data_IF_625142162427
#
_entry.id   IF_625142162427
#
_cell.length_a   1.000
_cell.length_b   1.000
_cell.length_c   1.000
_cell.angle_alpha   90.00
_cell.angle_beta   90.00
_cell.angle_gamma   90.00
#
_symmetry.space_group_name_H-M   'P 1'
#
loop_
_entity.id
_entity.type
_entity.pdbx_description
1 polymer ?
#
# COMPACT_ATOMS: atom_id res chain seq x y z
N UNK A 1 6.23 3.99 39.09
CA UNK A 1 7.62 3.05 37.58
C UNK A 1 7.88 1.50 38.12
N UNK A 2 8.48 1.86 39.30
CA UNK A 2 9.10 0.10 39.90
C UNK A 2 8.20 -0.85 39.61
N UNK A 3 6.67 -0.01 39.59
CA UNK A 3 5.30 -1.83 39.99
C UNK A 3 5.33 -2.18 38.72
N UNK A 4 5.42 -1.06 37.23
CA UNK A 4 5.07 -1.08 36.08
C UNK A 4 6.20 -2.22 35.54
N UNK A 5 7.58 -1.72 35.58
CA UNK A 5 8.62 -2.36 35.79
C UNK A 5 8.83 -4.11 35.89
N UNK A 6 8.40 -4.17 37.11
CA UNK A 6 8.30 -5.40 37.94
C UNK A 6 7.31 -6.55 36.83
N UNK A 7 6.18 -5.90 36.78
CA UNK A 7 4.85 -6.21 35.69
C UNK A 7 5.33 -6.39 34.24
N UNK A 8 5.92 -5.71 34.57
CA UNK A 8 6.67 -5.94 32.67
C UNK A 8 7.63 -7.29 32.46
N UNK A 9 8.59 -6.98 33.28
CA UNK A 9 9.71 -8.24 33.62
C UNK A 9 9.33 -9.53 33.90
N UNK A 10 7.97 -9.54 34.97
CA UNK A 10 7.06 -10.89 35.07
C UNK A 10 6.84 -11.58 34.08
N UNK A 11 6.24 -10.82 33.32
CA UNK A 11 5.76 -10.83 31.67
C UNK A 11 6.53 -11.59 30.51
N UNK A 12 7.69 -10.96 30.78
CA UNK A 12 8.45 -11.55 29.84
C UNK A 12 8.95 -12.89 30.36
N UNK A 13 9.49 -13.03 32.00
CA UNK A 13 10.12 -14.22 32.02
C UNK A 13 8.83 -15.29 31.94
N UNK A 14 7.17 -15.38 32.49
CA UNK A 14 6.87 -16.21 31.29
C UNK A 14 6.48 -16.69 30.37
N UNK A 15 6.84 -15.67 29.20
CA UNK A 15 7.09 -16.55 27.93
C UNK A 15 8.24 -17.44 27.35
N UNK A 16 9.11 -17.29 28.28
CA UNK A 16 10.29 -18.11 28.38
C UNK A 16 10.03 -19.59 28.98
N UNK A 17 9.23 -19.91 29.53
CA UNK A 17 8.83 -21.06 29.90
C UNK A 17 7.56 -22.27 29.32
N UNK A 18 6.92 -21.59 27.96
CA UNK A 18 6.60 -22.19 27.03
C UNK A 18 7.29 -23.27 26.26
N UNK A 19 7.82 -24.50 26.77
CA UNK A 19 8.58 -25.04 26.31
C UNK A 19 6.63 -26.17 25.29
N UNK A 20 6.60 -25.65 24.65
CA UNK A 20 5.22 -26.63 24.02
C UNK A 20 5.89 -28.23 23.72
N UNK A 21 5.19 -29.20 23.88
CA UNK A 21 5.47 -30.31 24.22
C UNK A 21 5.86 -30.40 22.36
N UNK A 22 6.33 -30.83 21.97
CA UNK A 22 6.59 -31.43 20.14
C UNK A 22 5.44 -32.22 19.86
N UNK A 23 4.64 -31.87 19.34
CA UNK A 23 3.81 -32.66 18.87
C UNK A 23 4.04 -32.46 17.14
N UNK A 24 3.77 -33.84 16.86
CA UNK A 24 4.41 -34.38 15.07
C UNK A 24 3.52 -33.39 14.91
N UNK A 25 3.82 -32.15 14.58
CA UNK A 25 2.77 -30.92 13.82
C UNK A 25 2.66 -31.63 11.79
N UNK A 26 2.07 -32.44 11.24
CA UNK A 26 1.78 -32.16 9.65
C UNK A 26 2.39 -31.34 9.19
N UNK A 27 3.24 -31.52 8.48
CA UNK A 27 3.68 -29.75 7.65
C UNK A 27 2.62 -30.69 6.02
N UNK A 28 2.30 -29.59 5.98
CA UNK A 28 1.80 -29.46 4.51
C UNK A 28 2.24 -28.93 3.54
N UNK A 29 2.10 -29.33 2.05
CA UNK A 29 2.68 -29.07 0.78
C UNK A 29 4.36 -28.60 1.21
N UNK A 30 4.91 -29.67 1.21
CA UNK A 30 6.49 -30.43 1.82
C UNK A 30 6.77 -30.23 0.11
N UNK A 31 6.57 -30.42 -0.93
CA UNK A 31 7.54 -30.14 -2.30
C UNK A 31 7.26 -28.39 -2.40
N UNK A 32 6.59 -27.77 -1.66
CA UNK A 32 5.95 -26.10 -2.18
C UNK A 32 7.53 -25.84 -2.01
N UNK A 33 8.39 -25.73 -1.19
CA UNK A 33 9.60 -25.51 -0.69
C UNK A 33 10.55 -25.89 -2.40
N UNK A 34 10.50 -26.62 -2.77
CA UNK A 34 11.14 -27.04 -3.99
C UNK A 34 11.16 -26.27 -5.20
N UNK A 35 9.89 -25.68 -5.14
CA UNK A 35 9.37 -25.17 -6.50
C UNK A 35 10.20 -23.69 -6.91
N UNK A 36 10.46 -23.46 -7.65
CA UNK A 36 11.17 -22.33 -8.19
C UNK A 36 10.46 -21.10 -8.79
N UNK A 37 9.40 -21.60 -9.27
CA UNK A 37 7.93 -20.37 -9.48
C UNK A 37 7.04 -20.92 -9.06
N UNK A 38 6.39 -19.69 -8.39
CA UNK A 38 4.49 -19.95 -7.60
C UNK A 38 3.59 -18.79 -8.47
N UNK A 39 2.69 -18.92 -8.56
CA UNK A 39 1.94 -18.31 -9.22
C UNK A 39 0.41 -18.13 -7.92
N UNK A 40 0.03 -17.35 -7.98
CA UNK A 40 -1.15 -16.99 -7.29
C UNK A 40 -2.08 -15.64 -7.52
N UNK A 41 -2.98 -15.39 -6.65
CA UNK A 41 -3.80 -14.13 -6.62
C UNK A 41 -3.83 -13.15 -5.43
N UNK A 42 -4.50 -12.29 -5.12
CA UNK A 42 -4.72 -11.45 -4.53
C UNK A 42 -6.25 -10.84 -4.56
N UNK A 43 -6.55 -10.18 -2.93
CA UNK A 43 -7.67 -9.56 -3.09
C UNK A 43 -7.44 -8.44 -1.76
N UNK A 44 -7.37 -7.40 -1.68
CA UNK A 44 -7.07 -6.46 -0.82
C UNK A 44 -7.83 -5.02 -0.85
N UNK A 45 -7.53 -5.08 0.60
CA UNK A 45 -8.03 -3.28 0.92
C UNK A 45 -7.22 -2.16 1.30
N UNK A 46 -7.79 -1.05 0.67
CA UNK A 46 -6.65 -0.13 0.46
C UNK A 46 -7.20 1.29 1.67
N UNK A 47 -6.13 1.91 2.04
CA UNK A 47 -6.85 3.60 1.95
C UNK A 47 -5.44 4.18 1.83
N UNK A 48 -5.65 5.41 0.80
CA UNK A 48 -4.91 5.89 0.47
C UNK A 48 -4.96 7.35 0.72
N UNK A 49 -4.02 8.24 1.17
CA UNK A 49 -4.19 9.26 1.75
C UNK A 49 -2.77 10.12 0.71
N UNK A 50 -3.26 11.58 0.74
CA UNK A 50 -1.73 12.49 0.74
C UNK A 50 -1.26 13.16 1.31
N UNK A 51 0.47 13.34 0.84
CA UNK A 51 1.36 14.00 1.83
C UNK A 51 1.09 14.62 0.50
N UNK A 52 1.29 16.37 1.41
CA UNK A 52 0.71 17.67 0.56
C UNK A 52 2.16 18.56 1.40
N UNK A 53 2.61 19.08 0.52
CA UNK A 53 3.62 19.99 0.94
C UNK A 53 3.74 21.16 0.64
N UNK A 54 3.38 22.74 0.90
CA UNK A 54 2.95 23.87 0.64
C UNK A 54 3.99 24.60 0.57
N UNK A 55 4.29 25.81 -0.50
CA UNK A 55 5.01 26.66 -0.35
C UNK A 55 5.08 27.95 1.11
N UNK A 56 3.91 28.15 1.15
CA UNK A 56 3.23 29.08 2.31
C UNK A 56 1.85 28.61 3.44
N UNK A 57 2.20 28.69 4.69
CA UNK A 57 1.59 28.08 5.43
C UNK A 57 -0.21 28.35 5.44
N UNK A 58 -0.35 29.32 4.90
CA UNK A 58 -2.05 29.66 4.80
C UNK A 58 -2.86 29.34 3.98
N UNK A 59 -2.46 28.17 3.40
CA UNK A 59 -3.80 27.52 2.72
C UNK A 59 -3.35 25.93 2.59
N UNK A 60 -4.56 25.68 3.57
CA UNK A 60 -4.36 24.07 3.40
C UNK A 60 -5.87 23.20 2.61
N UNK A 61 -5.05 22.20 1.97
CA UNK A 61 -6.21 20.92 1.56
C UNK A 61 -6.84 20.27 2.71
N UNK A 62 -8.07 19.56 2.91
CA UNK A 62 -8.36 19.08 3.63
C UNK A 62 -9.20 17.54 2.70
N UNK A 63 -7.62 16.19 3.05
CA UNK A 63 -7.98 14.93 2.32
C UNK A 63 -8.63 14.21 3.38
N UNK A 64 -9.92 13.92 2.53
CA UNK A 64 -11.42 12.73 3.13
C UNK A 64 -10.97 11.61 2.53
N UNK A 65 -10.46 10.40 2.40
CA UNK A 65 -10.41 9.30 1.73
C UNK A 65 -11.23 8.11 2.45
N UNK A 66 -11.63 7.81 1.10
CA UNK A 66 -12.80 6.30 1.58
C UNK A 66 -12.13 5.19 1.35
N UNK A 67 -12.40 4.06 2.12
CA UNK A 67 -11.63 2.67 1.55
C UNK A 67 -11.82 2.21 -0.35
N UNK A 68 -10.93 1.79 -0.44
CA UNK A 68 -10.98 0.95 -1.69
C UNK A 68 -10.32 0.11 -1.58
N UNK A 69 -10.33 -0.59 -2.66
CA UNK A 69 -9.70 -2.48 -2.58
C UNK A 69 -9.26 -2.47 -3.86
N UNK A 70 -8.37 -3.72 -4.18
CA UNK A 70 -7.37 -4.16 -5.19
C UNK A 70 -7.53 -5.50 -5.26
N UNK A 71 -7.19 -6.06 -6.43
CA UNK A 71 -6.83 -7.29 -6.82
C UNK A 71 -6.10 -6.98 -8.25
N UNK A 72 -5.73 -8.81 -8.22
CA UNK A 72 -4.42 -8.73 -9.08
C UNK A 72 -3.77 -10.05 -8.82
N UNK A 73 -3.22 -10.90 -9.08
CA UNK A 73 -1.89 -11.49 -9.85
C UNK A 73 -0.74 -11.81 -9.05
N UNK A 74 -0.42 -12.92 -8.72
CA UNK A 74 1.20 -13.03 -8.29
C UNK A 74 2.36 -13.84 -8.71
N UNK A 75 3.43 -13.01 -9.31
CA UNK A 75 3.93 -14.06 -10.00
C UNK A 75 5.33 -14.16 -8.76
N UNK A 76 5.94 -15.27 -8.42
CA UNK A 76 7.05 -15.50 -7.36
C UNK A 76 8.09 -16.28 -7.99
N UNK A 77 8.83 -15.36 -7.58
CA UNK A 77 10.76 -16.09 -8.28
C UNK A 77 11.59 -16.02 -7.46
N UNK A 78 12.02 -17.52 -6.91
CA UNK A 78 12.56 -17.98 -5.82
C UNK A 78 13.88 -17.84 -6.43
N UNK A 79 14.49 -16.76 -6.25
CA UNK A 79 16.53 -16.58 -6.43
C UNK A 79 17.26 -17.21 -5.10
N UNK A 80 16.64 -17.55 -3.87
CA UNK A 80 17.43 -18.13 -3.02
C UNK A 80 16.25 -18.56 -1.94
N UNK A 81 16.75 -19.67 -1.20
CA UNK A 81 15.99 -20.49 -0.07
C UNK A 81 15.02 -19.23 0.72
N UNK A 82 15.54 -17.93 1.37
CA UNK A 82 14.62 -17.12 2.13
C UNK A 82 14.48 -15.78 1.29
N UNK A 83 14.95 -15.51 -0.31
CA UNK A 83 15.06 -14.60 -1.04
C UNK A 83 13.57 -14.74 -2.54
N UNK A 84 12.82 -14.18 -2.24
CA UNK A 84 11.93 -14.28 -3.82
C UNK A 84 12.03 -12.54 -4.34
N UNK A 85 11.94 -12.66 -5.42
CA UNK A 85 11.42 -11.70 -6.88
C UNK A 85 10.14 -11.99 -6.67
N UNK A 86 8.83 -10.92 -6.13
CA UNK A 86 7.83 -10.75 -6.71
C UNK A 86 7.45 -9.81 -7.70
N UNK A 87 6.50 -9.94 -8.48
CA UNK A 87 5.53 -9.42 -9.41
C UNK A 87 4.52 -9.65 -9.18
N UNK A 88 3.38 -7.94 -8.62
CA UNK A 88 1.95 -8.21 -8.48
C UNK A 88 1.10 -7.34 -8.83
N UNK A 89 1.12 -7.32 -10.53
CA UNK A 89 0.23 -6.71 -11.43
C UNK A 89 -1.40 -6.93 -10.59
N UNK A 90 -1.92 -5.44 -10.91
CA UNK A 90 -3.42 -5.71 -10.21
C UNK A 90 -3.78 -4.43 -10.51
N UNK A 91 -5.29 -4.32 -10.17
CA UNK A 91 -6.33 -3.20 -10.47
C UNK A 91 -6.67 -2.70 -8.86
N UNK A 92 -6.51 -1.21 -8.71
CA UNK A 92 -6.41 -0.49 -7.47
C UNK A 92 -7.83 0.29 -7.71
N UNK A 93 -8.43 0.46 -7.26
CA UNK A 93 -9.57 1.69 -6.84
C UNK A 93 -9.63 2.49 -5.39
N UNK A 94 -10.18 3.53 -5.54
CA UNK A 94 -10.12 4.88 -4.39
C UNK A 94 -10.43 5.83 -4.40
N UNK A 95 -11.45 6.10 -3.63
CA UNK A 95 -11.98 7.83 -3.99
C UNK A 95 -11.72 8.79 -2.76
N UNK A 96 -11.28 9.82 -3.47
CA UNK A 96 -10.75 10.62 -2.26
C UNK A 96 -11.33 11.95 -2.50
N UNK A 97 -11.82 13.24 -1.38
CA UNK A 97 -11.83 13.94 -1.49
C UNK A 97 -11.00 15.62 -1.03
N UNK A 98 -11.34 16.11 -1.70
CA UNK A 98 -10.23 17.09 -1.90
C UNK A 98 -10.84 18.47 -1.29
N UNK A 99 -10.57 18.91 0.12
CA UNK A 99 -10.94 20.24 0.07
C UNK A 99 -10.66 21.22 0.46
N UNK A 100 -10.45 22.29 -0.24
CA UNK A 100 -9.89 23.55 -0.25
C UNK A 100 -10.42 24.44 0.85
N UNK A 101 -9.92 24.61 1.74
CA UNK A 101 -10.64 25.21 2.92
C UNK A 101 -10.72 26.81 2.93
N UNK A 102 -9.11 27.84 2.15
CA UNK A 102 -8.78 28.75 1.80
C UNK A 102 -9.33 29.50 0.86
N UNK A 103 -10.86 28.89 -0.06
CA UNK A 103 -11.42 29.36 -1.13
C UNK A 103 -12.61 29.34 -0.84
N UNK A 104 -13.32 30.24 -0.76
CA UNK A 104 -14.51 31.05 -0.50
C UNK A 104 -15.41 31.15 -1.98
N UNK A 105 -16.59 30.17 -1.64
CA UNK A 105 -17.59 30.05 -2.82
C UNK A 105 -18.32 28.74 -2.38
N UNK A 106 -18.97 28.13 -3.59
CA UNK A 106 -20.08 26.91 -3.70
C UNK A 106 -19.20 25.60 -3.48
N UNK A 107 -19.47 24.42 -3.50
CA UNK A 107 -18.78 23.65 -3.05
C UNK A 107 -18.30 22.83 -4.12
N UNK A 108 -19.39 23.23 -5.30
CA UNK A 108 -18.58 22.99 -6.57
C UNK A 108 -17.25 23.61 -7.09
N UNK A 109 -16.77 24.63 -6.23
CA UNK A 109 -15.20 25.58 -6.34
C UNK A 109 -14.36 24.51 -5.34
N UNK A 110 -14.68 24.63 -4.00
CA UNK A 110 -14.23 24.12 -3.15
C UNK A 110 -13.62 22.59 -3.35
N UNK A 111 -15.06 22.05 -3.31
CA UNK A 111 -14.30 20.63 -3.44
C UNK A 111 -14.08 19.89 -4.70
N UNK A 112 -13.11 18.76 -4.81
CA UNK A 112 -13.06 18.23 -5.75
C UNK A 112 -13.15 16.71 -5.23
N UNK A 113 -13.53 15.72 -6.11
CA UNK A 113 -13.74 14.45 -5.98
C UNK A 113 -12.37 13.74 -6.86
N UNK A 114 -11.34 12.99 -6.42
CA UNK A 114 -10.40 12.78 -6.94
C UNK A 114 -10.80 11.27 -7.49
N UNK A 115 -11.52 10.35 -7.88
CA UNK A 115 -11.89 9.23 -8.36
C UNK A 115 -10.69 8.89 -8.89
N UNK A 116 -9.90 7.47 -8.52
CA UNK A 116 -8.78 6.44 -8.53
C UNK A 116 -8.57 5.52 -8.99
N UNK A 117 -8.49 5.25 -10.31
CA UNK A 117 -8.31 3.15 -10.79
C UNK A 117 -7.20 3.75 -11.52
N UNK A 118 -6.53 2.33 -10.87
CA UNK A 118 -4.72 2.49 -11.02
C UNK A 118 -4.80 0.94 -11.47
N UNK A 119 -4.17 0.79 -12.47
CA UNK A 119 -2.96 -0.42 -12.95
C UNK A 119 -1.98 -0.40 -11.64
N UNK A 120 -1.76 -1.32 -11.35
CA UNK A 120 -0.17 -1.24 -10.69
C UNK A 120 0.53 -2.87 -10.57
N UNK A 121 1.76 -2.30 -10.96
CA UNK A 121 2.34 -3.24 -11.47
C UNK A 121 3.61 -2.98 -10.14
N UNK A 122 3.64 -3.86 -9.33
CA UNK A 122 4.98 -3.79 -8.20
C UNK A 122 5.95 -5.17 -8.44
N UNK A 123 7.15 -4.89 -8.29
CA UNK A 123 7.85 -5.43 -8.65
C UNK A 123 9.53 -5.77 -6.97
N UNK A 124 8.95 -6.63 -6.50
CA UNK A 124 9.48 -6.62 -4.73
C UNK A 124 9.88 -7.67 -4.20
N UNK A 125 10.85 -7.80 -3.54
CA UNK A 125 11.78 -8.63 -3.18
C UNK A 125 11.13 -8.83 -1.81
N UNK A 126 11.08 -10.27 -1.29
CA UNK A 126 10.35 -11.17 -0.42
C UNK A 126 11.43 -11.71 0.37
N UNK A 127 11.56 -11.43 1.60
CA UNK A 127 12.52 -12.08 2.34
C UNK A 127 11.36 -12.63 3.63
N UNK A 128 12.17 -14.11 3.57
CA UNK A 128 11.05 -15.15 4.02
C UNK A 128 12.48 -15.34 5.93
N UNK A 129 11.84 -15.76 6.75
CA UNK A 129 12.44 -16.69 7.51
C UNK A 129 12.31 -18.19 7.04
N UNK A 130 12.95 -19.09 7.47
CA UNK A 130 12.69 -20.91 7.45
C UNK A 130 11.03 -20.78 7.98
N UNK A 131 10.78 -21.97 7.52
CA UNK A 131 9.53 -22.34 7.67
C UNK A 131 9.25 -23.00 9.25
N UNK A 132 8.32 -22.08 10.25
CA UNK A 132 7.90 -22.87 11.31
C UNK A 132 6.94 -23.80 11.01
N UNK A 133 7.26 -25.19 11.27
CA UNK A 133 5.65 -25.84 11.09
C UNK A 133 4.87 -25.64 9.76
N UNK A 134 3.92 -24.89 9.69
CA UNK A 134 2.93 -24.35 9.02
C UNK A 134 2.80 -23.31 8.34
N UNK A 135 3.85 -22.39 8.84
CA UNK A 135 3.68 -20.66 9.27
C UNK A 135 5.57 -20.43 8.75
N UNK A 136 5.08 -18.98 7.89
CA UNK A 136 6.72 -18.35 7.54
C UNK A 136 6.61 -17.40 7.22
N UNK A 137 6.77 -16.47 8.43
CA UNK A 137 6.78 -14.61 8.47
C UNK A 137 7.58 -14.11 7.22
N UNK A 138 7.61 -13.64 7.09
CA UNK A 138 8.10 -12.86 5.83
C UNK A 138 8.40 -10.91 6.07
N UNK A 139 9.07 -10.34 5.38
CA UNK A 139 8.97 -8.53 5.12
C UNK A 139 9.30 -8.88 3.55
N UNK A 140 8.49 -7.73 2.75
CA UNK A 140 8.75 -7.24 1.82
C UNK A 140 9.12 -5.86 1.49
N UNK A 141 9.39 -5.97 0.59
CA UNK A 141 10.02 -4.24 0.05
C UNK A 141 10.59 -4.16 -1.50
N UNK A 142 10.15 -2.65 -2.21
CA UNK A 142 10.46 -2.76 -3.41
C UNK A 142 9.91 -1.30 -3.97
N UNK A 143 9.53 -1.55 -5.52
CA UNK A 143 9.25 -0.25 -5.99
C UNK A 143 7.76 -0.87 -7.12
N UNK A 144 6.81 0.30 -7.43
CA UNK A 144 5.78 0.09 -8.49
C UNK A 144 5.60 1.15 -9.34
N UNK A 145 5.06 0.87 -10.18
CA UNK A 145 4.58 1.57 -11.32
C UNK A 145 3.29 1.72 -11.22
N UNK A 146 2.50 2.73 -11.30
CA UNK A 146 0.97 2.86 -11.37
C UNK A 146 0.52 3.59 -12.14
N UNK A 147 -0.41 3.16 -13.21
CA UNK A 147 -0.78 3.88 -14.02
C UNK A 147 -2.18 4.14 -13.99
N UNK A 148 -3.00 5.64 -13.56
CA UNK A 148 -3.73 5.82 -13.39
C UNK A 148 -4.89 6.33 -14.63
N UNK A 149 -5.59 4.95 -14.78
CA UNK A 149 -6.42 5.63 -15.17
C UNK A 149 -8.01 6.86 -15.54
N UNK A 150 -7.65 7.13 -14.43
CA UNK A 150 -8.63 8.35 -14.03
C UNK A 150 -7.97 9.64 -14.32
N UNK A 151 -6.62 9.68 -14.61
CA UNK A 151 -6.05 10.68 -14.79
C UNK A 151 -6.58 12.08 -15.48
N UNK A 152 -6.75 13.05 -15.27
CA UNK A 152 -7.65 14.26 -16.12
C UNK A 152 -6.17 14.99 -16.53
N UNK A 153 -4.97 14.48 -16.57
CA UNK A 153 -3.67 15.18 -16.96
C UNK A 153 -3.25 16.27 -18.23
N UNK A 154 -4.47 16.13 -19.23
CA UNK A 154 -4.62 16.22 -20.36
C UNK A 154 -5.50 17.45 -20.52
N UNK A 155 -6.80 17.73 -19.47
CA UNK A 155 -7.67 18.13 -19.86
C UNK A 155 -7.34 19.75 -19.22
N UNK A 156 -7.10 20.59 -20.48
CA UNK A 156 -6.76 22.02 -19.72
C UNK A 156 -7.91 22.78 -19.01
N UNK A 157 -9.23 22.26 -19.29
CA UNK A 157 -10.14 22.95 -18.89
C UNK A 157 -10.53 22.53 -17.15
N UNK A 158 -10.04 21.97 -16.64
CA UNK A 158 -10.09 20.57 -15.40
C UNK A 158 -10.93 21.63 -14.05
N UNK A 159 -10.56 23.30 -14.10
CA UNK A 159 -10.88 23.93 -13.22
C UNK A 159 -12.36 24.07 -13.50
N UNK A 160 -12.96 24.36 -14.67
CA UNK A 160 -14.22 24.49 -15.03
C UNK A 160 -15.15 23.63 -14.85
N UNK A 161 -13.97 22.42 -14.60
CA UNK A 161 -15.37 21.14 -14.79
C UNK A 161 -15.45 20.16 -13.25
N UNK A 162 -14.38 21.08 -12.53
CA UNK A 162 -14.53 20.76 -11.06
C UNK A 162 -13.35 19.46 -10.95
N UNK A 163 -12.68 19.23 -11.56
CA UNK A 163 -11.83 18.30 -11.77
C UNK A 163 -10.27 18.85 -11.04
N UNK A 164 -9.47 17.62 -10.76
CA UNK A 164 -8.05 18.09 -10.17
C UNK A 164 -7.04 17.03 -10.82
N UNK A 165 -6.59 17.78 -11.30
CA UNK A 165 -5.32 17.36 -12.51
C UNK A 165 -3.97 16.37 -11.57
N UNK A 166 -4.13 15.00 -12.20
CA UNK A 166 -3.24 14.20 -11.24
C UNK A 166 -2.40 13.74 -12.75
N UNK A 167 -1.05 13.24 -12.40
CA UNK A 167 -0.18 12.50 -13.66
C UNK A 167 -0.82 11.30 -13.92
N UNK A 168 -0.74 10.58 -15.17
CA UNK A 168 -0.81 9.42 -15.86
C UNK A 168 0.06 8.21 -14.82
N UNK A 169 1.23 8.77 -14.99
CA UNK A 169 2.41 7.63 -14.62
C UNK A 169 2.87 7.99 -13.16
N UNK A 170 2.74 6.75 -12.43
CA UNK A 170 3.82 7.45 -10.76
C UNK A 170 4.18 6.37 -10.58
N UNK A 171 5.82 6.59 -9.82
CA UNK A 171 6.30 5.60 -9.12
C UNK A 171 5.99 5.70 -7.41
N UNK A 172 5.81 4.56 -6.77
CA UNK A 172 5.84 4.11 -5.39
C UNK A 172 7.06 3.28 -5.03
N UNK A 173 7.08 3.18 -3.97
CA UNK A 173 8.14 2.64 -2.84
C UNK A 173 7.13 1.58 -1.94
N UNK A 174 6.99 0.63 -1.96
CA UNK A 174 6.44 -0.21 -0.66
C UNK A 174 7.53 -0.93 0.04
N UNK A 175 6.87 -1.21 1.54
CA UNK A 175 7.16 -1.88 2.41
C UNK A 175 6.38 -3.04 3.04
N UNK A 176 6.61 -3.76 3.55
CA UNK A 176 5.26 -4.18 4.66
C UNK A 176 6.22 -5.52 5.19
N UNK A 177 5.19 -6.01 5.97
CA UNK A 177 4.95 -7.05 6.49
C UNK A 177 4.09 -8.45 6.20
N UNK A 178 4.08 -9.67 6.38
CA UNK A 178 3.33 -10.82 6.36
C UNK A 178 3.42 -12.22 6.90
N UNK A 179 3.07 -13.16 6.59
CA UNK A 179 2.91 -14.43 6.71
C UNK A 179 2.35 -15.27 5.88
N UNK A 180 2.96 -16.69 5.33
CA UNK A 180 2.55 -17.31 4.74
C UNK A 180 2.01 -18.47 5.33
N UNK A 181 0.77 -18.87 5.58
CA UNK A 181 -0.10 -20.14 6.43
C UNK A 181 -0.54 -21.04 5.40
N UNK A 182 0.51 -22.16 5.69
CA UNK A 182 0.86 -23.66 4.99
C UNK A 182 -0.48 -24.35 5.17
N UNK A 183 -1.92 -24.13 4.27
CA UNK A 183 -2.60 -24.89 4.41
C UNK A 183 -2.48 -25.98 3.99
N UNK A 184 -3.51 -27.20 4.14
CA UNK A 184 -3.62 -28.39 3.11
C UNK A 184 -3.82 -28.15 2.12
N UNK A 185 -4.75 -27.53 1.12
CA UNK A 185 -5.42 -27.34 0.18
C UNK A 185 -4.22 -26.20 -1.02
N UNK A 186 -3.81 -24.77 0.06
CA UNK A 186 -3.39 -23.69 -0.53
C UNK A 186 -2.28 -23.28 0.51
N UNK A 187 -1.88 -22.12 0.11
CA UNK A 187 -1.28 -21.24 1.26
C UNK A 187 -2.01 -19.87 1.08
N UNK A 188 -2.41 -19.33 2.36
CA UNK A 188 -2.65 -18.49 2.35
C UNK A 188 -1.71 -16.95 3.14
N UNK A 189 -1.31 -16.07 2.50
CA UNK A 189 -0.70 -15.08 3.27
C UNK A 189 -1.13 -13.62 2.87
N UNK A 190 -1.66 -13.22 3.84
CA UNK A 190 -1.83 -12.04 4.23
C UNK A 190 -0.87 -11.40 4.49
N UNK A 191 -1.07 -10.08 4.64
CA UNK A 191 0.06 -8.81 4.62
C UNK A 191 -0.15 -7.86 4.69
N UNK A 192 0.27 -6.54 5.56
CA UNK A 192 0.27 -5.28 5.64
C UNK A 192 1.03 -4.87 5.00
N UNK A 193 1.26 -3.47 4.40
CA UNK A 193 1.82 -2.57 3.64
C UNK A 193 2.30 -1.03 3.48
N UNK A 194 3.19 -0.72 3.54
CA UNK A 194 3.18 0.91 3.37
C UNK A 194 3.40 1.15 1.99
N UNK A 195 2.51 2.05 1.14
CA UNK A 195 3.00 2.73 -0.18
C UNK A 195 3.20 3.92 -0.20
N UNK A 196 4.07 4.20 -0.75
CA UNK A 196 4.48 6.17 -0.86
C UNK A 196 4.74 6.44 -2.45
N UNK A 197 4.43 7.49 -3.06
CA UNK A 197 4.97 7.82 -3.75
C UNK A 197 6.35 8.45 -4.11
N UNK A 198 7.12 8.49 -5.01
CA UNK A 198 8.58 8.77 -5.17
C UNK A 198 8.54 10.01 -5.98
N UNK A 199 8.15 10.08 -7.07
CA UNK A 199 7.84 11.82 -7.86
C UNK A 199 6.32 12.31 -7.15
N UNK A 200 6.30 13.42 -7.40
CA UNK A 200 5.42 14.68 -7.57
C UNK A 200 3.88 14.09 -8.86
N UNK A 201 2.85 13.92 -8.03
CA UNK A 201 1.93 13.52 -9.13
C UNK A 201 1.16 14.46 -9.32
N UNK A 202 0.98 16.01 -8.67
CA UNK A 202 0.84 17.09 -9.20
C UNK A 202 0.84 17.34 -10.52
N UNK A 203 -0.36 17.33 -11.48
CA UNK A 203 -0.21 18.33 -12.48
C UNK A 203 -0.55 20.28 -12.02
N UNK A 204 0.57 21.23 -12.49
CA UNK A 204 0.06 22.41 -11.79
C UNK A 204 -0.60 22.92 -12.96
N UNK A 205 -1.44 24.05 -12.81
CA UNK A 205 -2.31 24.48 -13.93
C UNK A 205 -1.63 25.84 -14.30
N UNK A 206 -1.97 26.05 -15.84
CA UNK A 206 -1.23 27.22 -16.12
C UNK A 206 -1.19 28.41 -15.33
N UNK A 207 -2.14 28.45 -14.45
CA UNK A 207 -1.93 29.90 -14.11
C UNK A 207 -1.22 29.76 -13.12
N UNK A 208 0.32 30.25 -12.38
CA UNK A 208 1.47 29.92 -11.38
C UNK A 208 0.61 30.83 -9.75
N UNK A 209 -0.45 31.16 -9.96
CA UNK A 209 -1.35 31.78 -9.08
C UNK A 209 -2.32 31.50 -8.89
N UNK A 210 -2.44 30.00 -9.09
CA UNK A 210 -3.97 29.21 -9.36
C UNK A 210 -4.33 28.85 -7.66
N UNK A 211 -5.75 29.54 -7.64
CA UNK A 211 -5.71 29.12 -6.20
C UNK A 211 -6.01 27.63 -5.69
N UNK A 212 -6.02 26.65 -6.89
CA UNK A 212 -6.08 25.27 -6.35
C UNK A 212 -4.57 24.64 -6.44
N UNK A 213 -4.04 24.98 -7.08
CA UNK A 213 -2.46 24.09 -7.51
C UNK A 213 -1.54 25.38 -6.98
N UNK A 214 -1.43 26.69 -7.05
CA UNK A 214 -0.19 27.47 -7.06
C UNK A 214 0.50 27.27 -6.03
N UNK A 215 0.14 27.44 -4.32
CA UNK A 215 0.69 27.50 -3.08
C UNK A 215 1.65 25.78 -2.46
N UNK A 216 1.22 24.51 -4.01
CA UNK A 216 1.06 23.49 -3.52
C UNK A 216 2.85 22.74 -4.21
N UNK A 217 3.55 22.64 -3.41
CA UNK A 217 4.73 22.26 -3.77
C UNK A 217 5.05 20.51 -4.00
N UNK A 218 4.57 19.57 -3.41
CA UNK A 218 4.67 18.63 -3.69
C UNK A 218 3.50 17.86 -3.12
N UNK A 219 2.81 17.29 -4.15
CA UNK A 219 1.51 16.28 -3.55
C UNK A 219 2.12 14.80 -3.75
N UNK A 220 1.68 13.83 -3.24
CA UNK A 220 2.22 12.34 -3.17
C UNK A 220 1.29 11.36 -2.39
N UNK A 221 0.89 10.26 -3.47
CA UNK A 221 -0.16 9.46 -2.54
C UNK A 221 1.00 8.95 -1.68
N UNK A 222 0.24 8.48 0.17
CA UNK A 222 0.85 7.46 0.94
C UNK A 222 -0.68 6.51 1.13
N UNK A 223 -0.44 5.40 1.71
CA UNK A 223 -1.10 4.60 1.89
C UNK A 223 -0.69 3.31 2.63
N UNK A 224 -2.09 2.42 3.33
CA UNK A 224 -1.92 1.50 3.67
C UNK A 224 -2.86 0.46 3.21
N UNK A 225 -2.18 -0.73 2.78
CA UNK A 225 -2.56 -1.60 1.84
C UNK A 225 -2.84 -2.84 2.76
N UNK A 226 -4.16 -3.40 2.81
CA UNK A 226 -3.75 -4.90 3.75
C UNK A 226 -4.92 -5.84 2.78
N UNK A 227 -3.49 -6.90 2.31
CA UNK A 227 -3.52 -7.95 1.18
C UNK A 227 -4.23 -9.30 1.76
N UNK A 228 -4.94 -10.43 1.23
CA UNK A 228 -4.99 -11.56 1.25
C UNK A 228 -4.44 -12.24 0.14
N UNK A 229 -3.38 -13.05 -0.03
CA UNK A 229 -3.16 -13.95 -1.12
C UNK A 229 -3.06 -15.34 -0.95
N UNK A 230 -3.36 -15.94 -2.33
CA UNK A 230 -3.41 -17.63 -2.65
C UNK A 230 -2.79 -17.71 -3.28
N UNK A 231 -1.88 -19.09 -3.08
CA UNK A 231 -1.11 -19.59 -3.74
C UNK A 231 -1.32 -21.06 -3.85
#
# INVERSE_FOLDING_TARGET
MKRILLTFFLIVCTLYNVNAQKRDIVEYKQNWDKQKVFWGYYLGLNKKDYKISYNSPDTFINVTSSAGFEVGLIGDYRLHKNINLRIEPGLSSNTKTLEFTHINGEDNVRIREVNGTYLRIPLLLKFSTDRLNNMRPYVVGGVSYDYNFSSNQDNPNDNLDGEFRMKKNNFMYEIGVGVDLYLPFFIFSPSIRGVFAINNELVRDVDPNSQWTGNVDYFGTRGVFIKLAFH
#
